data_IF_500720561900
#
_entry.id   IF_500720561900
#
_cell.length_a   1.000
_cell.length_b   1.000
_cell.length_c   1.000
_cell.angle_alpha   90.00
_cell.angle_beta   90.00
_cell.angle_gamma   90.00
#
_symmetry.space_group_name_H-M   'P 1'
#
loop_
_entity.id
_entity.type
_entity.pdbx_description
1 polymer ?
#
# COMPACT_ATOMS: atom_id res chain seq x y z
N UNK A 1 28.97 -29.44 -47.36
CA UNK A 1 27.68 -29.54 -47.17
C UNK A 1 27.15 -28.69 -45.57
N UNK A 2 27.82 -28.33 -44.69
CA UNK A 2 27.80 -28.12 -43.05
C UNK A 2 27.11 -26.64 -43.08
N UNK A 3 27.53 -26.19 -43.26
CA UNK A 3 27.25 -24.53 -43.26
C UNK A 3 25.42 -23.92 -43.13
N UNK A 4 24.50 -24.71 -43.96
CA UNK A 4 23.39 -24.58 -44.01
C UNK A 4 22.46 -24.75 -43.09
N UNK A 5 22.91 -25.71 -42.00
CA UNK A 5 21.91 -26.39 -40.70
C UNK A 5 22.35 -25.60 -39.74
N UNK A 6 23.51 -25.04 -39.49
CA UNK A 6 23.84 -23.95 -38.78
C UNK A 6 23.40 -22.53 -38.32
N UNK A 7 22.51 -22.36 -39.40
CA UNK A 7 21.59 -20.98 -39.94
C UNK A 7 19.91 -21.32 -39.51
N UNK A 8 19.78 -22.42 -39.92
CA UNK A 8 18.81 -22.72 -39.58
C UNK A 8 18.13 -22.80 -37.93
N UNK A 9 19.46 -23.58 -37.26
CA UNK A 9 19.20 -24.25 -35.74
C UNK A 9 18.86 -22.84 -35.34
N UNK A 10 19.90 -22.06 -35.07
CA UNK A 10 20.04 -20.37 -34.66
C UNK A 10 18.52 -19.79 -35.12
N UNK A 11 18.01 -20.14 -36.21
CA UNK A 11 16.60 -19.01 -36.66
C UNK A 11 15.57 -19.66 -35.32
N UNK A 12 15.95 -21.15 -35.72
CA UNK A 12 14.72 -21.85 -34.80
C UNK A 12 14.96 -21.14 -33.34
N UNK A 13 16.14 -21.42 -32.51
CA UNK A 13 16.17 -21.11 -31.64
C UNK A 13 15.48 -19.45 -30.94
N UNK A 14 16.32 -18.86 -31.76
CA UNK A 14 15.82 -17.20 -32.18
C UNK A 14 14.48 -17.24 -31.85
N UNK A 15 13.68 -18.01 -32.52
CA UNK A 15 12.31 -17.78 -32.75
C UNK A 15 11.71 -18.66 -31.87
N UNK A 16 12.25 -19.72 -31.02
CA UNK A 16 11.75 -19.74 -29.78
C UNK A 16 11.64 -19.09 -28.24
N UNK A 17 13.08 -18.71 -28.69
CA UNK A 17 12.90 -17.44 -27.08
C UNK A 17 12.20 -16.32 -27.30
N UNK A 18 12.07 -15.75 -29.13
CA UNK A 18 10.95 -15.10 -29.00
C UNK A 18 9.47 -15.02 -28.70
N UNK A 19 9.39 -16.40 -28.42
CA UNK A 19 8.02 -16.84 -28.56
C UNK A 19 7.77 -17.06 -27.02
N UNK A 20 8.80 -17.78 -26.24
CA UNK A 20 9.08 -17.86 -24.87
C UNK A 20 8.93 -16.41 -24.24
N UNK A 21 9.69 -15.43 -24.73
CA UNK A 21 9.42 -13.56 -24.76
C UNK A 21 8.32 -12.99 -24.45
N UNK A 22 7.45 -13.28 -25.52
CA UNK A 22 5.96 -13.03 -25.44
C UNK A 22 5.13 -14.06 -24.94
N UNK A 23 5.40 -14.78 -24.19
CA UNK A 23 4.34 -15.67 -23.57
C UNK A 23 4.74 -15.03 -21.91
N UNK A 24 6.06 -15.03 -21.73
CA UNK A 24 6.31 -14.53 -20.66
C UNK A 24 5.53 -12.83 -20.26
N UNK A 25 5.95 -12.17 -21.26
CA UNK A 25 4.58 -11.12 -21.22
C UNK A 25 3.61 -11.23 -21.17
N UNK A 26 3.36 -11.81 -21.96
CA UNK A 26 1.56 -12.16 -22.12
C UNK A 26 0.83 -12.80 -20.18
N UNK A 27 2.13 -13.44 -19.65
CA UNK A 27 1.53 -14.05 -18.16
C UNK A 27 1.92 -12.72 -17.44
N UNK A 28 3.11 -11.81 -17.30
CA UNK A 28 2.91 -11.03 -16.34
C UNK A 28 1.72 -9.83 -16.47
N UNK A 29 1.39 -9.83 -17.90
CA UNK A 29 0.64 -8.71 -18.44
C UNK A 29 -1.15 -9.49 -17.50
N UNK A 30 -1.67 -10.51 -17.71
CA UNK A 30 -2.49 -10.98 -17.30
C UNK A 30 -2.13 -11.32 -15.65
N UNK A 31 -0.91 -11.25 -14.98
CA UNK A 31 -1.20 -11.69 -13.50
C UNK A 31 -0.80 -9.92 -13.40
N UNK A 32 -0.04 -9.14 -13.41
CA UNK A 32 -0.83 -7.36 -13.41
C UNK A 32 -2.16 -6.98 -13.60
N UNK A 33 -3.13 -7.33 -14.72
CA UNK A 33 -4.59 -7.44 -14.62
C UNK A 33 -5.37 -8.25 -13.31
N UNK A 34 -4.37 -9.44 -12.88
CA UNK A 34 -5.55 -10.08 -11.65
C UNK A 34 -5.22 -9.70 -10.63
N UNK A 35 -4.14 -8.95 -10.01
CA UNK A 35 -3.74 -8.05 -8.98
C UNK A 35 -4.51 -6.70 -9.27
N UNK A 36 -4.66 -6.38 -10.07
CA UNK A 36 -5.93 -4.88 -10.48
C UNK A 36 -7.48 -6.05 -9.76
N UNK A 37 -7.60 -6.83 -10.30
CA UNK A 37 -9.07 -7.58 -9.51
C UNK A 37 -9.13 -7.46 -7.63
N UNK A 38 -8.49 -6.30 -7.23
CA UNK A 38 -9.16 -5.88 -6.00
C UNK A 38 -10.78 -5.19 -6.14
N UNK A 39 -11.50 -6.65 -5.91
CA UNK A 39 -13.18 -5.89 -6.25
C UNK A 39 -13.14 -5.15 -5.01
N UNK A 40 -12.82 -3.32 -5.02
CA UNK A 40 -14.00 -2.68 -5.01
C UNK A 40 -15.40 -2.59 -5.32
N UNK A 41 -16.51 -3.05 -4.93
CA UNK A 41 -17.28 -2.83 -5.54
C UNK A 41 -18.07 -1.29 -5.75
N UNK A 42 -17.32 -1.13 -6.70
CA UNK A 42 -17.92 0.48 -7.61
C UNK A 42 -19.41 0.42 -7.98
N UNK A 43 -20.20 0.08 -6.91
CA UNK A 43 -21.56 -0.22 -7.01
C UNK A 43 -22.38 0.82 -5.92
N UNK A 44 -21.55 2.05 -5.41
CA UNK A 44 -22.34 3.28 -4.89
C UNK A 44 -22.14 3.93 -6.05
N UNK A 45 -22.40 4.61 -7.51
CA UNK A 45 -22.22 5.81 -7.78
C UNK A 45 -22.36 6.70 -6.69
N UNK A 46 -21.74 7.51 -5.87
CA UNK A 46 -21.71 8.50 -5.06
C UNK A 46 -22.41 9.66 -6.23
N UNK A 47 -23.81 9.54 -5.95
CA UNK A 47 -24.57 10.85 -6.99
C UNK A 47 -23.98 11.97 -5.84
N UNK A 48 -24.03 13.07 -6.73
CA UNK A 48 -23.59 14.82 -6.54
C UNK A 48 -24.05 15.12 -5.20
N UNK A 49 -25.78 14.52 -5.21
CA UNK A 49 -26.71 15.02 -4.44
C UNK A 49 -26.67 14.03 -2.92
N UNK A 50 -25.60 12.73 -2.91
CA UNK A 50 -25.16 12.13 -1.69
C UNK A 50 -23.99 13.33 -1.20
N UNK A 51 -23.52 14.11 -2.08
CA UNK A 51 -22.20 14.98 -1.52
C UNK A 51 -22.54 16.22 -0.63
N UNK A 52 -23.89 16.66 -1.13
CA UNK A 52 -24.83 18.14 -0.66
C UNK A 52 -25.86 17.31 0.82
N UNK A 53 -26.16 16.40 0.81
CA UNK A 53 -26.16 15.64 2.23
C UNK A 53 -25.23 15.64 3.17
N UNK A 54 -24.37 14.75 2.62
CA UNK A 54 -22.57 14.92 3.31
C UNK A 54 -22.67 15.84 4.46
N UNK A 55 -22.27 17.21 3.53
CA UNK A 55 -21.89 18.71 3.43
C UNK A 55 -23.41 19.06 4.65
N UNK A 56 -24.23 18.78 4.85
CA UNK A 56 -24.88 19.40 5.49
C UNK A 56 -25.13 18.55 7.26
N UNK A 57 -25.03 17.41 6.82
CA UNK A 57 -24.59 16.61 8.14
C UNK A 57 -23.26 17.11 9.17
N UNK A 58 -22.21 17.18 7.74
CA UNK A 58 -20.85 17.50 8.52
C UNK A 58 -20.98 19.07 9.16
N UNK A 59 -21.81 19.80 8.58
CA UNK A 59 -21.93 21.02 9.04
C UNK A 59 -21.75 21.27 10.39
N UNK A 60 -22.19 21.04 11.23
CA UNK A 60 -22.28 20.84 12.65
C UNK A 60 -21.58 20.34 13.33
N UNK A 61 -20.83 19.25 12.54
CA UNK A 61 -19.57 18.43 13.56
C UNK A 61 -18.30 19.18 13.74
N UNK A 62 -17.94 19.49 15.20
CA UNK A 62 -16.82 20.02 15.64
C UNK A 62 -15.58 18.97 14.93
N UNK A 63 -14.64 19.66 14.37
CA UNK A 63 -13.37 19.43 13.61
C UNK A 63 -12.14 18.58 14.95
N UNK A 64 -12.13 17.16 14.40
CA UNK A 64 -11.17 16.58 15.38
C UNK A 64 -9.70 16.15 14.54
N UNK A 65 -8.50 16.46 15.12
CA UNK A 65 -7.32 15.69 14.57
C UNK A 65 -7.08 14.76 14.09
N UNK A 66 -6.38 14.26 13.37
CA UNK A 66 -6.04 13.08 13.05
C UNK A 66 -5.70 12.13 14.48
N UNK A 67 -4.46 12.51 15.27
CA UNK A 67 -4.40 12.19 16.29
C UNK A 67 -5.69 11.83 17.18
N UNK A 68 -6.72 12.55 17.40
CA UNK A 68 -7.85 12.22 18.21
C UNK A 68 -8.81 11.22 17.85
N UNK A 69 -8.71 11.35 16.66
CA UNK A 69 -9.52 9.76 15.71
C UNK A 69 -8.63 9.31 16.03
N UNK A 70 -7.18 9.22 15.85
CA UNK A 70 -6.36 7.79 16.11
C UNK A 70 -6.45 7.53 18.02
N UNK A 71 -6.63 8.22 18.72
CA UNK A 71 -6.39 7.82 20.36
C UNK A 71 -7.65 7.11 20.89
N UNK A 72 -8.86 8.09 19.69
CA UNK A 72 -10.44 7.60 19.81
C UNK A 72 -9.88 5.75 19.55
N UNK A 73 -9.81 5.56 18.01
CA UNK A 73 -9.84 3.89 18.28
C UNK A 73 -8.89 2.92 18.53
N UNK A 74 -7.80 3.66 19.56
CA UNK A 74 -7.24 2.98 19.91
C UNK A 74 -7.67 2.53 21.41
N UNK A 75 -7.93 3.72 22.13
CA UNK A 75 -9.27 3.12 23.13
C UNK A 75 -10.41 2.42 23.28
N UNK A 76 -10.76 2.33 21.88
CA UNK A 76 -12.23 1.25 21.43
C UNK A 76 -11.67 -0.01 21.01
N UNK A 77 -10.68 -0.04 20.27
CA UNK A 77 -10.41 -0.86 19.52
C UNK A 77 -8.46 -1.13 20.30
N UNK A 78 -8.12 -1.91 21.18
CA UNK A 78 -6.58 -2.00 21.53
C UNK A 78 -5.95 -2.88 20.84
N UNK A 79 -6.72 -4.12 20.77
CA UNK A 79 -5.76 -5.33 20.59
C UNK A 79 -6.56 -5.74 19.11
N UNK A 80 -7.21 -4.94 18.04
CA UNK A 80 -7.57 -5.20 16.52
C UNK A 80 -5.84 -4.52 15.92
N UNK A 81 -6.16 -5.56 15.01
CA UNK A 81 -4.74 -5.81 13.99
C UNK A 81 -4.82 -4.06 13.12
N UNK A 82 -3.86 -2.84 13.50
CA UNK A 82 -4.26 -1.93 12.55
C UNK A 82 -3.48 -2.13 11.84
N UNK A 83 -2.66 -2.92 11.19
CA UNK A 83 -1.43 -2.61 10.21
C UNK A 83 -1.06 -4.18 10.24
N UNK A 84 -1.12 -4.77 8.55
CA UNK A 84 -0.47 -5.99 8.01
C UNK A 84 0.67 -5.48 7.37
N UNK A 85 1.54 -6.61 7.09
CA UNK A 85 2.97 -6.58 7.17
C UNK A 85 3.72 -7.84 6.73
N UNK A 86 4.43 -8.28 4.79
CA UNK A 86 5.00 -9.23 5.21
C UNK A 86 6.78 -8.56 5.55
N UNK A 87 7.43 -9.32 5.86
CA UNK A 87 9.14 -9.17 6.36
C UNK A 87 9.53 -9.74 4.96
N UNK A 88 10.59 -9.19 4.66
CA UNK A 88 11.28 -9.39 3.22
C UNK A 88 11.64 -10.72 3.53
N UNK A 89 11.44 -11.75 2.19
CA UNK A 89 11.58 -13.06 2.26
C UNK A 89 10.91 -13.99 2.94
N UNK A 90 9.97 -13.74 3.39
CA UNK A 90 8.92 -14.13 4.61
C UNK A 90 7.57 -14.11 3.63
N UNK A 91 6.73 -15.51 3.38
CA UNK A 91 5.38 -15.37 3.20
C UNK A 91 4.55 -15.21 4.14
N UNK A 92 5.14 -15.16 5.82
CA UNK A 92 3.99 -15.23 6.85
C UNK A 92 3.66 -13.17 6.97
N UNK A 93 2.24 -12.95 7.11
CA UNK A 93 1.87 -11.70 7.70
C UNK A 93 1.62 -11.43 9.04
N UNK A 94 2.39 -10.40 9.12
CA UNK A 94 2.82 -9.85 10.81
C UNK A 94 1.55 -8.59 11.16
N UNK A 95 0.81 -8.97 12.09
CA UNK A 95 0.12 -7.74 12.19
C UNK A 95 0.78 -6.88 13.31
N UNK A 96 0.30 -6.08 13.05
CA UNK A 96 0.78 -4.99 14.52
C UNK A 96 -0.92 -4.46 14.68
N UNK A 97 -1.09 -4.65 16.19
CA UNK A 97 -2.38 -4.10 16.99
C UNK A 97 -2.45 -2.61 17.03
N UNK A 98 -3.61 -1.50 17.33
CA UNK A 98 -3.54 -0.30 17.70
C UNK A 98 -2.93 0.03 18.81
N UNK A 99 -2.96 -0.62 19.93
CA UNK A 99 -1.84 -0.68 21.29
C UNK A 99 -0.51 -0.71 20.58
N UNK A 100 -0.03 -1.48 20.06
CA UNK A 100 1.25 -1.65 19.90
C UNK A 100 1.99 -0.32 18.65
N UNK A 101 0.73 0.41 18.16
CA UNK A 101 0.94 1.21 16.89
C UNK A 101 0.76 2.52 17.62
N UNK A 102 0.21 2.84 18.30
CA UNK A 102 0.07 3.88 18.92
C UNK A 102 1.56 3.80 20.17
N UNK A 103 2.15 2.61 20.87
CA UNK A 103 3.21 3.20 21.76
C UNK A 103 4.47 3.41 20.66
N UNK A 104 4.65 3.01 19.60
CA UNK A 104 5.55 3.45 18.38
C UNK A 104 5.33 4.62 18.34
N UNK A 105 4.03 4.95 18.06
CA UNK A 105 4.06 6.89 17.41
C UNK A 105 4.36 7.63 18.56
N UNK A 106 4.05 6.71 19.88
CA UNK A 106 4.75 7.70 20.87
C UNK A 106 6.06 8.03 21.16
N UNK A 107 6.81 7.07 20.85
CA UNK A 107 8.23 6.39 20.85
C UNK A 107 9.05 8.03 19.72
N UNK A 108 8.50 7.60 18.47
CA UNK A 108 8.93 8.37 17.24
C UNK A 108 8.92 10.34 17.84
N UNK A 109 7.33 10.37 18.18
CA UNK A 109 6.85 11.59 18.79
C UNK A 109 8.19 12.55 19.60
N UNK A 110 8.04 11.26 21.07
CA UNK A 110 8.94 12.06 21.62
C UNK A 110 10.50 11.96 21.09
N UNK A 111 11.04 11.63 20.31
CA UNK A 111 12.25 11.85 19.38
C UNK A 111 12.33 13.13 18.42
N UNK A 112 11.50 13.18 17.91
CA UNK A 112 11.22 14.77 17.44
C UNK A 112 11.22 15.91 18.18
N UNK A 113 10.57 15.87 19.44
CA UNK A 113 10.28 16.82 20.48
C UNK A 113 12.33 16.97 20.96
N UNK A 114 12.78 15.84 21.34
CA UNK A 114 13.80 15.69 21.80
C UNK A 114 15.11 16.26 20.53
N UNK A 115 15.04 16.35 19.47
CA UNK A 115 15.67 16.91 18.51
C UNK A 115 15.36 18.58 18.22
N UNK A 116 14.24 18.93 18.88
CA UNK A 116 13.60 20.32 18.78
C UNK A 116 12.64 20.99 17.71
N UNK A 117 11.74 19.87 17.44
CA UNK A 117 10.78 19.76 16.66
C UNK A 117 9.47 20.75 17.24
N UNK A 118 9.11 21.79 16.87
CA UNK A 118 8.15 22.55 17.17
C UNK A 118 7.13 22.48 16.46
N UNK A 119 6.28 23.36 17.35
CA UNK A 119 4.68 23.94 16.57
C UNK A 119 4.77 24.16 14.76
N UNK A 120 4.30 24.31 14.11
CA UNK A 120 4.43 23.94 12.55
C UNK A 120 5.73 24.09 11.90
N UNK A 121 6.61 22.90 12.13
CA UNK A 121 7.64 22.40 12.06
C UNK A 121 7.53 21.31 11.09
N UNK A 122 8.53 21.47 10.22
CA UNK A 122 8.07 20.39 8.69
C UNK A 122 9.03 19.00 9.00
N UNK A 123 8.49 17.97 8.71
CA UNK A 123 9.25 16.57 8.58
C UNK A 123 8.86 15.97 6.96
N UNK A 124 9.90 15.63 6.51
CA UNK A 124 10.25 15.31 4.90
C UNK A 124 9.85 13.34 5.65
N UNK A 125 9.00 12.63 5.13
CA UNK A 125 9.40 11.06 5.05
C UNK A 125 9.69 10.63 3.98
N UNK A 126 10.87 10.31 3.60
CA UNK A 126 11.63 9.56 2.47
C UNK A 126 11.38 7.89 2.63
N UNK A 127 10.54 7.49 1.75
CA UNK A 127 10.53 5.82 2.35
C UNK A 127 9.74 4.76 1.53
N UNK A 128 10.03 3.39 1.53
CA UNK A 128 9.36 2.87 0.96
C UNK A 128 7.46 2.33 1.24
N UNK A 129 6.83 1.84 0.75
CA UNK A 129 5.81 1.46 1.67
C UNK A 129 5.78 0.17 2.55
N UNK A 130 6.36 0.70 3.84
CA UNK A 130 6.17 -0.34 4.93
C UNK A 130 5.64 0.43 6.48
N UNK A 131 5.40 -0.59 7.12
CA UNK A 131 5.13 -0.23 8.49
C UNK A 131 5.81 0.92 9.20
N UNK A 132 6.90 1.39 8.86
CA UNK A 132 7.56 2.10 9.05
C UNK A 132 7.28 3.58 8.62
N UNK A 133 6.95 3.07 7.53
CA UNK A 133 6.43 4.74 6.76
C UNK A 133 5.34 5.70 7.20
N UNK A 134 4.32 4.31 7.73
CA UNK A 134 3.20 4.67 8.08
C UNK A 134 3.25 5.19 9.87
N UNK A 135 3.88 4.81 10.11
CA UNK A 135 4.53 5.08 12.14
C UNK A 135 5.33 6.24 11.97
#
# INVERSE_FOLDING_TARGET
MIKSSSKIILKTLLSQSWKQQHQILRLTSIHLQKTRNFHLTQNSRFKFKDFEHFHDQMKNLKPKTMTELFNKTVADFPDRNALMYKKEGSDVWTAVTYKEYKNKVKQIAKAFIKLGLEKDGKVAVLAFNSKECVI
#
